data_IF_156280454600
#
_entry.id   IF_156280454600
#
_cell.length_a   1.000
_cell.length_b   1.000
_cell.length_c   1.000
_cell.angle_alpha   90.00
_cell.angle_beta   90.00
_cell.angle_gamma   90.00
#
_symmetry.space_group_name_H-M   'P 1'
#
loop_
_entity.id
_entity.type
_entity.pdbx_description
1 polymer ?
#
# COMPACT_ATOMS: atom_id res chain seq x y z
N UNK A 1 -9.52 5.10 -2.35
CA UNK A 1 -8.40 5.82 -3.14
C UNK A 1 -8.74 6.31 -4.04
N UNK A 2 -9.18 5.10 -5.31
CA UNK A 2 -9.80 6.00 -6.75
C UNK A 2 -10.75 6.32 -6.71
N UNK A 3 -11.78 6.69 -5.47
CA UNK A 3 -12.92 7.45 -5.33
C UNK A 3 -12.57 9.20 -5.48
N UNK A 4 -11.46 9.62 -4.78
CA UNK A 4 -10.55 10.71 -4.42
C UNK A 4 -10.12 11.25 -5.96
N UNK A 5 -9.20 10.06 -6.50
CA UNK A 5 -8.82 10.56 -7.63
C UNK A 5 -9.73 10.65 -9.15
N UNK A 6 -10.79 10.45 -8.76
CA UNK A 6 -11.65 10.34 -9.99
C UNK A 6 -12.11 12.09 -9.98
N UNK A 7 -12.85 12.22 -8.76
CA UNK A 7 -13.30 13.78 -8.42
C UNK A 7 -12.42 14.63 -8.20
N UNK A 8 -11.25 14.56 -7.96
CA UNK A 8 -10.42 15.68 -7.65
C UNK A 8 -9.90 15.96 -9.29
N UNK A 9 -9.39 14.83 -10.41
CA UNK A 9 -9.43 15.36 -11.46
C UNK A 9 -10.45 16.07 -12.26
N UNK A 10 -11.78 15.67 -12.13
CA UNK A 10 -13.09 16.32 -12.51
C UNK A 10 -13.16 17.28 -12.18
N UNK A 11 -12.82 18.05 -11.11
CA UNK A 11 -12.61 19.46 -10.13
C UNK A 11 -11.42 20.22 -10.88
N UNK A 12 -10.16 19.45 -11.35
CA UNK A 12 -9.39 20.37 -11.83
C UNK A 12 -9.36 20.44 -13.05
N UNK A 13 -9.91 19.33 -13.83
CA UNK A 13 -10.31 19.91 -15.61
C UNK A 13 -11.24 20.99 -15.91
N UNK A 14 -12.18 20.81 -14.88
CA UNK A 14 -13.03 22.10 -15.03
C UNK A 14 -12.71 23.25 -14.59
N UNK A 15 -12.17 23.52 -13.70
CA UNK A 15 -11.27 24.78 -13.40
C UNK A 15 -10.33 25.25 -14.74
N UNK A 16 -9.57 24.15 -15.46
CA UNK A 16 -8.48 24.39 -16.56
C UNK A 16 -9.38 24.67 -17.55
N UNK A 17 -10.36 24.14 -17.70
CA UNK A 17 -11.48 24.49 -18.88
C UNK A 17 -12.15 25.76 -18.67
N UNK A 18 -12.25 26.64 -17.47
CA UNK A 18 -12.41 27.70 -17.08
C UNK A 18 -11.29 28.93 -17.66
N UNK A 19 -10.02 28.78 -16.83
CA UNK A 19 -8.85 29.20 -17.16
C UNK A 19 -7.85 29.01 -18.89
N UNK A 20 -8.41 28.09 -19.25
CA UNK A 20 -7.88 28.08 -21.16
C UNK A 20 -8.34 29.47 -21.69
N UNK A 21 -9.01 30.12 -21.17
CA UNK A 21 -9.45 31.66 -21.66
C UNK A 21 -7.86 32.75 -21.29
N UNK A 22 -7.83 32.81 -20.52
CA UNK A 22 -6.64 33.31 -20.16
C UNK A 22 -5.32 32.64 -20.04
N UNK A 23 -4.38 32.51 -21.06
CA UNK A 23 -3.04 32.34 -21.15
C UNK A 23 -2.20 31.46 -20.59
N UNK A 24 -2.39 31.18 -19.57
CA UNK A 24 -1.86 29.92 -18.36
C UNK A 24 -2.08 28.63 -18.99
N UNK A 25 -1.11 27.54 -18.99
CA UNK A 25 -1.37 26.09 -18.85
C UNK A 25 -0.98 25.46 -17.19
N UNK A 26 -2.48 25.31 -16.93
CA UNK A 26 -2.10 24.36 -15.35
C UNK A 26 -1.99 22.77 -16.32
N UNK A 27 -1.27 22.26 -14.91
CA UNK A 27 -0.83 21.00 -15.71
C UNK A 27 -1.53 20.04 -15.11
N UNK A 28 -2.30 19.00 -16.02
CA UNK A 28 -3.23 17.72 -16.08
C UNK A 28 -2.82 16.88 -14.40
N UNK A 29 -4.15 16.83 -13.80
CA UNK A 29 -3.87 16.43 -12.99
C UNK A 29 -3.66 14.78 -12.94
N UNK A 30 -2.60 14.37 -12.57
CA UNK A 30 -2.83 12.80 -12.38
C UNK A 30 -2.42 12.54 -11.10
N UNK A 31 -2.27 10.21 -11.21
CA UNK A 31 -2.15 10.03 -10.29
C UNK A 31 -1.00 10.26 -9.06
N UNK A 32 -0.10 10.93 -9.81
CA UNK A 32 1.02 11.58 -8.67
C UNK A 32 0.32 12.36 -7.53
N UNK A 33 -0.35 13.00 -7.77
CA UNK A 33 -0.93 14.70 -7.66
C UNK A 33 -2.19 14.15 -6.87
N UNK A 34 -2.90 13.35 -6.69
CA UNK A 34 -3.48 12.46 -5.68
C UNK A 34 -2.82 11.66 -4.61
N UNK A 35 -1.61 11.01 -5.10
CA UNK A 35 -0.92 10.11 -3.83
C UNK A 35 -0.38 11.02 -3.13
N UNK A 36 0.32 12.25 -3.47
CA UNK A 36 0.45 13.63 -2.97
C UNK A 36 -0.04 13.80 -1.87
N UNK A 37 -1.38 14.77 -2.71
CA UNK A 37 -2.59 15.09 -1.94
C UNK A 37 -2.96 13.63 -0.45
N UNK A 38 -2.45 12.42 -0.66
CA UNK A 38 -3.35 11.43 0.04
C UNK A 38 -2.21 11.36 1.44
N UNK A 39 -1.15 11.48 0.95
CA UNK A 39 0.11 11.70 2.02
C UNK A 39 0.41 13.09 3.17
N UNK A 40 -0.67 14.23 2.64
CA UNK A 40 -0.36 15.72 3.20
C UNK A 40 0.50 16.02 3.06
N UNK A 41 0.95 16.10 1.29
CA UNK A 41 1.79 16.87 0.43
C UNK A 41 1.35 18.42 0.01
N UNK A 42 -0.17 18.33 0.87
CA UNK A 42 -0.99 19.90 1.05
C UNK A 42 -0.69 20.23 1.83
N UNK A 43 -0.50 21.52 2.51
CA UNK A 43 -0.17 22.50 3.91
C UNK A 43 -1.06 23.76 3.84
N UNK A 44 -1.78 23.64 4.85
CA UNK A 44 -2.07 25.66 5.26
C UNK A 44 -1.20 26.48 5.79
N UNK A 45 -0.62 27.56 6.10
CA UNK A 45 0.01 28.08 7.01
C UNK A 45 -0.88 28.67 7.94
N UNK A 46 -0.43 28.33 9.24
CA UNK A 46 -1.17 28.80 10.64
C UNK A 46 -1.03 30.44 11.09
N UNK A 47 -1.66 31.06 11.45
CA UNK A 47 -1.65 32.66 11.54
C UNK A 47 -0.39 33.31 12.76
N UNK A 48 0.50 31.98 12.98
CA UNK A 48 1.87 31.60 13.91
C UNK A 48 2.73 31.23 12.90
N UNK A 49 2.89 31.17 11.34
CA UNK A 49 3.66 31.02 10.50
C UNK A 49 3.73 29.71 10.14
N UNK A 50 3.30 28.49 11.11
CA UNK A 50 3.82 27.63 10.76
C UNK A 50 3.22 26.41 9.69
N UNK A 51 3.52 25.80 9.19
CA UNK A 51 2.86 25.10 8.10
C UNK A 51 1.94 23.79 8.47
N UNK A 52 0.91 23.29 8.36
CA UNK A 52 -0.30 22.41 8.53
C UNK A 52 -0.47 21.52 7.46
N UNK A 53 0.08 20.46 7.80
CA UNK A 53 -0.55 19.17 6.46
C UNK A 53 -1.47 18.73 6.63
N UNK A 54 -2.43 18.90 5.06
CA UNK A 54 -3.91 18.63 5.31
C UNK A 54 -4.06 17.57 4.85
N UNK A 55 -5.00 16.40 5.32
CA UNK A 55 -5.60 15.55 4.59
C UNK A 55 -5.95 15.50 3.53
N UNK A 56 -6.18 13.90 2.83
CA UNK A 56 -7.12 14.13 1.89
C UNK A 56 -8.11 14.80 1.77
N UNK A 57 -8.77 14.45 2.79
CA UNK A 57 -10.71 14.45 2.81
C UNK A 57 -10.94 16.11 3.23
N UNK A 58 -10.21 16.64 3.74
CA UNK A 58 -10.27 18.27 4.15
C UNK A 58 -9.64 18.81 3.14
N UNK A 59 -8.43 18.61 2.40
CA UNK A 59 -8.18 18.75 0.87
C UNK A 59 -9.12 19.14 0.08
N UNK A 60 -9.70 17.48 -0.40
CA UNK A 60 -10.96 17.48 -1.14
C UNK A 60 -12.32 18.83 -0.93
N UNK A 61 -12.56 18.51 0.52
CA UNK A 61 -13.44 19.96 0.94
C UNK A 61 -12.91 20.90 0.86
N UNK A 62 -11.95 21.72 0.98
CA UNK A 62 -11.26 22.80 0.54
C UNK A 62 -11.42 23.35 -1.28
N UNK A 63 -11.28 22.23 -1.72
CA UNK A 63 -11.43 22.20 -2.99
C UNK A 63 -12.84 22.40 -3.76
N UNK A 64 -13.30 21.58 -2.96
CA UNK A 64 -15.01 22.06 -3.70
C UNK A 64 -15.54 22.77 -3.41
N UNK A 65 -15.11 23.67 -2.33
CA UNK A 65 -15.89 24.56 -1.16
C UNK A 65 -15.51 25.90 -1.89
N UNK A 66 -13.99 25.70 -3.30
CA UNK A 66 -13.61 27.02 -3.44
C UNK A 66 -12.63 27.93 -2.51
N UNK A 67 -12.16 27.06 -1.27
CA UNK A 67 -11.76 28.10 -0.32
C UNK A 67 -10.44 28.17 -0.77
N UNK A 68 -9.92 27.04 -1.54
CA UNK A 68 -8.00 27.01 -1.98
C UNK A 68 -8.54 27.23 -3.46
N UNK A 69 -7.42 27.89 -3.88
CA UNK A 69 -7.00 27.99 -5.20
C UNK A 69 -6.79 26.50 -5.73
N UNK A 70 -7.02 26.06 -7.11
CA UNK A 70 -6.34 25.27 -7.47
C UNK A 70 -5.22 24.97 -7.50
N UNK A 71 -4.26 23.91 -6.68
CA UNK A 71 -2.63 24.20 -6.68
C UNK A 71 -1.90 24.13 -8.19
N UNK A 72 -1.23 24.49 -8.39
CA UNK A 72 -0.41 24.68 -9.47
C UNK A 72 0.76 24.27 -9.62
N UNK A 73 1.02 22.77 -9.30
CA UNK A 73 1.67 21.92 -9.06
C UNK A 73 1.93 21.41 -10.14
N UNK A 74 3.59 20.85 -10.73
CA UNK A 74 3.85 19.93 -11.81
C UNK A 74 4.28 19.20 -10.97
N UNK A 75 4.10 17.76 -12.05
CA UNK A 75 4.47 16.55 -11.63
C UNK A 75 6.05 16.02 -11.33
N UNK A 76 7.01 17.36 -11.75
CA UNK A 76 8.31 17.46 -12.07
C UNK A 76 8.64 17.95 -10.76
N UNK A 77 7.72 19.17 -10.06
CA UNK A 77 8.30 19.88 -8.68
C UNK A 77 7.56 18.97 -8.00
N UNK A 78 6.54 17.80 -7.85
CA UNK A 78 6.91 16.87 -7.04
C UNK A 78 7.73 15.91 -6.67
N UNK A 79 8.34 15.34 -7.83
CA UNK A 79 9.43 14.56 -7.87
C UNK A 79 10.49 15.33 -7.31
N UNK A 80 11.06 16.42 -7.89
CA UNK A 80 12.18 17.14 -7.32
C UNK A 80 11.91 17.38 -5.73
N UNK A 81 11.13 17.69 -5.43
CA UNK A 81 10.95 17.34 -3.78
C UNK A 81 10.80 15.64 -2.98
N UNK A 82 10.76 14.98 -3.57
CA UNK A 82 11.36 13.10 -3.85
C UNK A 82 12.53 12.91 -3.85
N UNK A 83 13.10 12.84 -2.51
CA UNK A 83 14.82 12.68 -2.95
C UNK A 83 14.83 11.15 -3.29
N UNK A 84 15.50 10.75 -3.71
CA UNK A 84 16.36 9.04 -4.53
C UNK A 84 15.69 7.83 -5.04
N UNK A 85 14.04 8.73 -6.08
CA UNK A 85 13.33 7.68 -6.45
C UNK A 85 14.19 6.45 -7.13
N UNK A 86 14.82 7.31 -8.62
CA UNK A 86 14.88 6.13 -9.25
C UNK A 86 15.99 5.22 -9.26
N UNK A 87 16.95 5.17 -8.75
CA UNK A 87 17.99 4.09 -8.34
C UNK A 87 17.38 3.33 -7.41
N UNK A 88 17.24 3.61 -6.43
CA UNK A 88 16.62 2.15 -5.26
C UNK A 88 15.80 1.45 -6.19
N UNK A 89 14.39 2.25 -6.80
CA UNK A 89 13.75 1.31 -7.39
C UNK A 89 14.23 0.19 -8.38
N UNK A 90 14.81 1.03 -9.09
CA UNK A 90 15.74 -0.27 -10.29
C UNK A 90 16.45 -0.96 -9.32
N UNK A 91 17.20 -0.62 -8.40
CA UNK A 91 17.98 -1.93 -7.90
C UNK A 91 16.94 -2.71 -6.98
N UNK A 92 15.92 -2.73 -6.33
CA UNK A 92 14.82 -3.17 -5.78
C UNK A 92 14.16 -4.59 -6.78
N UNK A 93 13.73 -3.47 -8.27
CA UNK A 93 13.32 -4.85 -9.35
C UNK A 93 14.26 -5.74 -9.58
N UNK A 94 16.04 -5.43 -10.01
CA UNK A 94 17.22 -6.11 -10.10
C UNK A 94 16.99 -7.05 -9.06
N UNK A 95 17.10 -7.11 -7.80
CA UNK A 95 17.20 -7.85 -7.07
C UNK A 95 15.90 -8.96 -6.80
N UNK A 96 14.99 -8.55 -7.19
CA UNK A 96 13.93 -9.46 -7.11
C UNK A 96 13.30 -9.99 -8.83
N UNK A 97 14.11 -9.60 -9.73
CA UNK A 97 14.07 -10.72 -10.81
C UNK A 97 15.42 -11.20 -11.11
N UNK A 98 16.34 -11.06 -9.97
CA UNK A 98 17.36 -11.89 -10.39
C UNK A 98 17.05 -12.95 -9.18
N UNK A 99 16.07 -13.05 -8.33
CA UNK A 99 16.05 -13.98 -7.28
C UNK A 99 14.82 -14.97 -7.81
N UNK A 100 14.53 -14.55 -8.48
CA UNK A 100 13.17 -15.18 -9.66
C UNK A 100 13.56 -16.20 -10.64
N UNK A 101 14.59 -15.59 -11.32
CA UNK A 101 15.42 -15.93 -12.27
C UNK A 101 16.10 -17.28 -11.49
N UNK A 102 17.16 -17.25 -10.52
CA UNK A 102 17.74 -18.27 -9.82
C UNK A 102 16.62 -19.12 -9.64
N UNK A 103 15.32 -18.73 -9.01
CA UNK A 103 14.54 -20.09 -8.88
C UNK A 103 14.27 -20.60 -9.92
N UNK A 104 13.42 -19.95 -11.24
CA UNK A 104 13.12 -20.49 -12.23
C UNK A 104 14.92 -21.30 -13.06
N UNK A 105 15.56 -20.72 -12.96
CA UNK A 105 16.65 -21.55 -13.65
C UNK A 105 16.78 -23.08 -12.82
N UNK A 106 16.43 -23.31 -11.47
CA UNK A 106 16.81 -24.46 -10.53
C UNK A 106 15.85 -25.33 -10.80
N UNK A 107 13.80 -24.62 -10.61
CA UNK A 107 13.56 -25.06 -11.42
C UNK A 107 13.70 -26.51 -12.94
N UNK A 108 13.82 -25.66 -13.54
CA UNK A 108 14.15 -25.72 -14.95
C UNK A 108 15.44 -26.95 -14.96
N UNK A 109 16.21 -26.88 -14.29
CA UNK A 109 17.29 -27.61 -14.08
C UNK A 109 16.88 -29.09 -12.81
N UNK A 110 15.77 -29.31 -12.42
CA UNK A 110 14.97 -30.16 -11.44
C UNK A 110 15.85 -29.84 -10.38
N UNK A 111 16.48 -28.53 -9.73
CA UNK A 111 17.29 -28.38 -8.58
C UNK A 111 16.73 -28.19 -7.21
N UNK A 112 16.48 -28.68 -6.16
CA UNK A 112 16.22 -28.53 -5.25
C UNK A 112 15.77 -27.17 -4.79
N UNK A 113 14.29 -26.86 -4.42
CA UNK A 113 14.26 -25.65 -4.03
C UNK A 113 13.94 -25.85 -2.51
N UNK A 114 14.39 -24.63 -1.70
CA UNK A 114 14.71 -24.09 -0.27
C UNK A 114 13.17 -24.09 0.13
N UNK A 115 12.51 -24.02 1.13
CA UNK A 115 11.35 -23.15 1.79
C UNK A 115 11.72 -21.89 1.92
N UNK A 116 12.87 -21.48 2.53
CA UNK A 116 13.32 -19.83 2.03
C UNK A 116 12.90 -19.48 1.04
N UNK A 117 13.88 -19.95 -0.44
CA UNK A 117 14.07 -19.68 -1.52
C UNK A 117 12.25 -19.07 -1.97
N UNK A 118 11.34 -20.29 -1.47
CA UNK A 118 10.09 -20.15 -2.05
C UNK A 118 9.07 -18.71 -0.63
N UNK A 119 9.67 -18.51 -0.02
CA UNK A 119 9.13 -17.29 0.96
C UNK A 119 9.77 -15.95 0.10
N UNK A 120 11.50 -16.06 0.21
CA UNK A 120 12.08 -14.56 -0.43
C UNK A 120 10.93 -14.25 -1.71
N UNK A 121 10.89 -15.81 -2.52
CA UNK A 121 9.91 -15.04 -4.14
C UNK A 121 8.49 -15.01 -3.17
N UNK A 122 7.66 -15.05 -2.65
CA UNK A 122 6.21 -14.81 -2.07
C UNK A 122 6.70 -12.91 -1.98
N UNK A 123 7.39 -13.12 -1.32
CA UNK A 123 7.64 -11.66 -0.39
C UNK A 123 7.93 -10.26 -1.55
N UNK A 124 8.88 -11.21 -2.34
CA UNK A 124 9.73 -10.54 -3.42
C UNK A 124 8.42 -9.96 -5.08
N UNK A 125 7.73 -11.02 -5.19
CA UNK A 125 6.65 -10.70 -5.94
C UNK A 125 5.06 -10.33 -5.14
N UNK A 126 5.31 -10.43 -3.97
CA UNK A 126 4.33 -9.20 -3.54
C UNK A 126 4.99 -7.82 -3.61
N UNK A 127 6.10 -7.30 -3.62
CA UNK A 127 6.74 -6.29 -2.95
C UNK A 127 6.52 -5.75 -4.95
N UNK A 128 6.82 -6.65 -6.16
CA UNK A 128 6.90 -6.16 -7.15
C UNK A 128 5.02 -5.71 -7.30
N UNK A 129 4.22 -6.41 -7.06
CA UNK A 129 2.92 -6.06 -7.34
C UNK A 129 2.53 -4.40 -6.47
N UNK A 130 3.14 -4.68 -4.99
CA UNK A 130 2.80 -3.53 -4.68
C UNK A 130 3.81 -1.88 -5.28
N UNK A 131 5.01 -2.45 -5.84
CA UNK A 131 5.37 -1.55 -6.52
C UNK A 131 4.95 -0.99 -7.77
N UNK A 132 4.16 -1.80 -8.49
CA UNK A 132 3.53 -1.58 -10.02
C UNK A 132 2.96 -0.77 -9.58
N UNK A 133 1.88 -1.30 -8.28
CA UNK A 133 0.51 -0.62 -8.07
C UNK A 133 1.07 0.96 -7.59
N UNK A 134 2.21 1.02 -6.98
CA UNK A 134 2.72 2.25 -6.27
C UNK A 134 3.53 2.80 -7.19
N UNK A 135 3.80 3.23 -8.39
CA UNK A 135 4.98 3.42 -9.51
C UNK A 135 4.84 4.75 -9.22
N UNK A 136 3.25 5.85 -9.20
CA UNK A 136 3.16 6.85 -9.27
C UNK A 136 3.29 7.67 -7.92
N UNK A 137 3.63 6.68 -6.95
CA UNK A 137 3.37 7.22 -5.78
C UNK A 137 4.89 8.06 -5.31
N UNK A 138 4.96 9.46 -5.01
CA UNK A 138 6.23 9.82 -4.53
C UNK A 138 6.59 9.09 -3.08
N UNK A 139 7.77 9.40 -3.28
CA UNK A 139 8.30 8.62 -1.77
C UNK A 139 9.05 10.02 -1.19
N UNK A 140 9.25 9.61 0.23
CA UNK A 140 10.10 10.96 1.17
C UNK A 140 9.77 12.30 0.81
N UNK A 141 8.40 12.66 0.88
CA UNK A 141 7.67 13.61 0.77
C UNK A 141 8.53 14.96 2.04
N UNK A 142 9.48 15.37 1.67
CA UNK A 142 10.15 16.19 3.00
C UNK A 142 9.66 17.46 3.37
N UNK A 143 8.79 17.86 2.36
CA UNK A 143 8.04 19.77 2.88
C UNK A 143 6.23 19.92 2.00
N UNK A 144 5.45 19.62 2.72
CA UNK A 144 4.73 20.00 1.98
C UNK A 144 4.62 21.46 1.08
N UNK A 145 3.83 21.24 0.07
CA UNK A 145 3.25 22.81 -0.93
C UNK A 145 1.76 23.43 0.14
N UNK A 146 2.66 24.42 0.44
CA UNK A 146 1.35 25.28 0.84
C UNK A 146 0.33 25.78 0.05
N UNK A 147 -0.94 25.56 0.23
CA UNK A 147 -2.24 26.20 -0.86
C UNK A 147 -2.47 27.65 -0.23
N UNK A 148 -2.73 27.70 -1.57
CA UNK A 148 -3.10 29.31 -1.52
C UNK A 148 -4.91 29.94 -1.02
N UNK A 149 -5.22 31.19 -0.24
CA UNK A 149 -6.45 30.85 -0.85
C UNK A 149 -6.66 31.50 -2.27
N UNK A 150 -8.53 31.22 -2.27
CA UNK A 150 -8.87 31.40 -3.66
C UNK A 150 -9.03 32.97 -3.96
N UNK A 151 -8.18 34.18 -4.76
CA UNK A 151 -8.13 35.30 -4.59
C UNK A 151 -9.26 35.78 -4.78
N UNK A 152 -8.91 36.81 -3.86
CA UNK A 152 -10.68 38.09 -3.29
C UNK A 152 -11.60 37.11 -2.47
N UNK A 153 -11.38 36.28 -1.79
CA UNK A 153 -11.76 35.47 -0.68
C UNK A 153 -11.19 35.50 0.68
N UNK A 154 -11.89 37.12 1.38
CA UNK A 154 -11.28 37.02 2.65
C UNK A 154 -11.83 36.36 3.64
N UNK A 155 -13.16 35.61 3.34
CA UNK A 155 -13.85 34.50 3.92
C UNK A 155 -12.98 33.20 3.73
N UNK A 156 -12.55 33.12 2.94
CA UNK A 156 -11.45 31.97 2.60
C UNK A 156 -10.44 31.78 3.19
N UNK A 157 -9.82 33.25 3.64
CA UNK A 157 -8.38 33.63 3.92
C UNK A 157 -8.82 33.01 5.41
N UNK A 158 -10.14 33.48 5.90
CA UNK A 158 -10.73 33.26 7.42
C UNK A 158 -10.94 31.93 7.76
N UNK A 159 -10.98 31.14 7.29
CA UNK A 159 -11.96 29.92 7.10
C UNK A 159 -10.71 28.88 7.22
N UNK A 160 -9.17 29.22 6.34
CA UNK A 160 -8.03 28.50 6.28
C UNK A 160 -7.31 28.98 7.28
N UNK A 161 -7.81 29.95 7.62
CA UNK A 161 -6.65 30.15 8.89
C UNK A 161 -7.55 29.65 10.40
N UNK A 162 -8.33 29.24 10.57
CA UNK A 162 -9.63 28.48 11.38
C UNK A 162 -8.96 27.07 11.36
N UNK A 163 -9.18 26.68 9.81
CA UNK A 163 -9.07 24.87 9.88
C UNK A 163 -7.41 24.70 9.87
N UNK A 164 -6.52 25.71 10.01
CA UNK A 164 -4.82 25.88 10.14
C UNK A 164 -4.95 25.98 11.88
N UNK A 165 -5.46 26.48 12.52
CA UNK A 165 -5.51 26.79 14.07
C UNK A 165 -6.28 25.07 14.42
N UNK A 166 -7.27 24.59 14.00
CA UNK A 166 -7.67 23.46 14.56
C UNK A 166 -7.03 22.23 13.95
N UNK A 167 -6.13 22.45 13.24
CA UNK A 167 -5.16 21.38 12.56
C UNK A 167 -4.46 21.34 13.96
N UNK A 168 -4.19 21.95 14.52
CA UNK A 168 -3.11 22.32 16.04
C UNK A 168 -3.34 21.49 16.71
N UNK A 169 -3.64 20.12 16.89
CA UNK A 169 -3.29 19.36 18.14
C UNK A 169 -3.20 18.02 17.72
N UNK A 170 -2.15 17.71 16.68
CA UNK A 170 -2.04 16.16 16.37
C UNK A 170 -1.94 15.13 17.65
N UNK A 171 -3.03 14.99 18.41
CA UNK A 171 -3.27 13.54 18.95
C UNK A 171 -2.29 12.45 18.29
N UNK A 172 -1.12 11.61 19.38
CA UNK A 172 -0.37 11.02 18.68
C UNK A 172 -1.05 10.08 17.93
N UNK A 173 -1.17 9.29 17.09
CA UNK A 173 -1.60 8.18 15.82
C UNK A 173 -2.41 7.70 16.95
N UNK A 174 -1.64 6.94 18.19
CA UNK A 174 -2.76 5.95 18.67
C UNK A 174 -4.02 6.49 19.55
N UNK A 175 -4.18 7.48 19.48
CA UNK A 175 -5.81 8.10 20.09
C UNK A 175 -6.58 8.54 18.40
N UNK A 176 -6.46 8.42 17.69
CA UNK A 176 -7.28 8.14 16.22
C UNK A 176 -8.61 6.84 16.71
N UNK A 177 -8.26 6.58 17.88
CA UNK A 177 -9.65 5.51 18.21
C UNK A 177 -10.40 6.73 18.82
N UNK A 178 -10.51 7.16 19.39
CA UNK A 178 -11.73 8.80 19.93
C UNK A 178 -12.32 9.17 18.34
N UNK A 179 -11.70 9.37 17.41
CA UNK A 179 -12.12 10.11 15.86
C UNK A 179 -12.57 9.06 14.99
N UNK A 180 -12.59 7.74 15.35
CA UNK A 180 -12.58 6.55 14.30
C UNK A 180 -14.18 6.75 15.45
N UNK A 181 -14.15 6.70 16.88
CA UNK A 181 -15.83 5.93 17.52
C UNK A 181 -16.21 7.49 17.13
N UNK A 182 -15.86 8.50 16.87
CA UNK A 182 -17.00 9.69 16.60
C UNK A 182 -17.47 9.76 14.85
N UNK A 183 -16.54 8.81 14.24
CA UNK A 183 -17.07 8.46 13.13
C UNK A 183 -18.30 7.62 13.18
N UNK A 184 -17.95 6.78 14.00
CA UNK A 184 -19.11 5.49 14.46
C UNK A 184 -20.57 5.59 14.77
N UNK A 185 -20.73 7.25 15.40
CA UNK A 185 -22.39 7.31 15.41
C UNK A 185 -23.17 8.08 14.36
N UNK A 186 -22.57 7.71 13.80
CA UNK A 186 -23.53 7.94 12.24
C UNK A 186 -24.65 6.80 12.17
N UNK A 187 -25.62 6.72 12.45
CA UNK A 187 -26.73 5.57 12.32
C UNK A 187 -26.84 4.63 11.25
N UNK A 188 -27.65 3.60 11.06
CA UNK A 188 -27.29 1.83 10.86
C UNK A 188 -26.60 1.97 9.74
N UNK A 189 -25.01 1.67 9.83
CA UNK A 189 -24.19 2.31 8.27
C UNK A 189 -24.61 1.81 7.20
N UNK A 190 -24.82 2.51 6.20
CA UNK A 190 -25.17 1.90 5.25
C UNK A 190 -24.11 1.68 4.62
N UNK A 191 -23.89 0.10 4.60
CA UNK A 191 -23.11 -0.93 4.27
C UNK A 191 -22.02 -0.32 2.85
N UNK A 192 -21.28 0.78 3.09
CA UNK A 192 -20.29 0.79 1.52
C UNK A 192 -19.91 -0.53 0.70
N UNK A 193 -20.77 -0.65 -0.44
CA UNK A 193 -20.25 -1.77 -1.14
C UNK A 193 -19.10 -2.08 -1.19
N UNK A 194 -18.17 -3.42 -1.66
CA UNK A 194 -16.57 -3.80 -1.43
C UNK A 194 -16.40 -3.32 -2.55
N UNK A 195 -15.58 -2.07 -2.26
CA UNK A 195 -14.82 -0.96 -2.78
C UNK A 195 -14.11 -2.15 -3.83
N UNK A 196 -13.17 -1.59 -4.67
CA UNK A 196 -12.29 -2.06 -5.73
C UNK A 196 -10.76 -1.93 -5.05
N UNK A 197 -10.73 -1.21 -3.92
CA UNK A 197 -9.28 -1.72 -3.00
C UNK A 197 -9.39 -2.82 -2.30
N UNK A 198 -10.70 -3.38 -1.89
CA UNK A 198 -10.70 -4.82 -1.15
C UNK A 198 -10.22 -5.95 -1.69
N UNK A 199 -11.08 -6.04 -3.36
CA UNK A 199 -10.43 -7.05 -4.33
C UNK A 199 -9.17 -7.25 -4.49
N UNK A 200 -8.86 -6.03 -4.51
CA UNK A 200 -7.11 -5.88 -4.76
C UNK A 200 -5.98 -6.39 -3.67
N UNK A 201 -6.79 -6.67 -2.43
CA UNK A 201 -6.31 -7.18 -1.19
C UNK A 201 -6.48 -8.30 -0.66
N UNK A 202 -7.45 -8.94 -1.37
CA UNK A 202 -7.70 -10.29 -1.28
C UNK A 202 -7.03 -10.96 -2.80
N UNK A 203 -7.23 -10.46 -4.09
CA UNK A 203 -6.04 -10.70 -4.98
C UNK A 203 -4.98 -10.98 -4.28
N UNK A 204 -3.58 -9.90 -3.99
CA UNK A 204 -2.75 -9.91 -3.29
C UNK A 204 -2.63 -11.28 -2.44
N UNK A 205 -3.49 -11.47 -1.43
CA UNK A 205 -3.33 -12.06 -0.02
C UNK A 205 -3.69 -13.99 -0.78
N UNK A 206 -4.15 -13.89 -1.80
CA UNK A 206 -4.31 -15.34 -2.44
C UNK A 206 -2.78 -15.51 -3.43
N UNK A 207 -2.77 -14.44 -4.12
CA UNK A 207 -1.21 -14.62 -4.85
C UNK A 207 -0.44 -14.95 -3.98
N UNK A 208 0.13 -14.25 -2.89
CA UNK A 208 0.91 -14.60 -1.78
C UNK A 208 0.93 -15.77 -0.83
N UNK A 209 -0.44 -16.66 -0.87
CA UNK A 209 -0.40 -17.56 -0.02
C UNK A 209 0.24 -19.33 -0.98
N UNK A 210 -0.56 -18.39 -2.52
CA UNK A 210 -0.28 -19.49 -3.42
C UNK A 210 1.33 -20.01 -3.50
N UNK A 211 1.81 -18.86 -3.59
CA UNK A 211 3.32 -18.92 -3.66
C UNK A 211 3.70 -20.40 -2.47
N UNK A 212 3.06 -20.45 -1.49
CA UNK A 212 3.13 -21.12 -0.02
C UNK A 212 2.96 -22.59 -0.96
N UNK A 213 1.86 -22.63 -1.16
CA UNK A 213 1.24 -24.01 -2.15
C UNK A 213 2.48 -24.57 -3.34
N UNK A 214 2.86 -23.62 -3.51
CA UNK A 214 4.29 -24.41 -4.50
C UNK A 214 5.02 -25.72 -3.51
N UNK A 215 5.10 -25.08 -2.52
CA UNK A 215 6.38 -25.98 -1.09
C UNK A 215 5.64 -27.13 -0.89
N UNK A 216 4.32 -27.62 -1.54
CA UNK A 216 3.17 -28.55 -1.12
C UNK A 216 4.20 -30.07 -0.96
N UNK A 217 5.26 -30.25 -1.90
CA UNK A 217 6.28 -32.03 -1.77
C UNK A 217 7.37 -31.21 -2.07
N UNK A 218 7.68 -30.05 -1.08
CA UNK A 218 8.98 -30.05 -0.46
C UNK A 218 9.83 -31.09 0.46
N UNK A 219 10.96 -31.07 0.62
CA UNK A 219 11.60 -32.35 1.59
C UNK A 219 11.62 -31.24 2.60
N UNK A 220 11.00 -31.83 3.83
CA UNK A 220 11.07 -30.96 5.26
C UNK A 220 11.36 -32.36 6.23
N UNK A 221 12.29 -31.69 7.13
CA UNK A 221 13.10 -32.69 7.98
C UNK A 221 12.12 -33.99 8.44
N UNK A 222 11.17 -33.18 8.89
CA UNK A 222 9.83 -34.04 9.58
C UNK A 222 8.73 -34.67 9.12
N UNK A 223 7.84 -35.63 9.13
CA UNK A 223 6.49 -35.34 8.13
C UNK A 223 5.35 -34.53 9.40
N UNK A 224 5.87 -34.30 10.00
CA UNK A 224 4.85 -32.71 10.78
C UNK A 224 5.15 -31.33 10.54
N UNK A 225 6.53 -31.47 10.74
CA UNK A 225 6.75 -29.99 9.92
C UNK A 225 6.28 -29.89 8.67
N UNK A 226 6.43 -31.10 7.70
CA UNK A 226 5.56 -31.08 6.20
C UNK A 226 3.94 -30.74 6.06
N UNK A 227 3.03 -31.17 7.60
CA UNK A 227 1.80 -31.33 7.36
C UNK A 227 1.35 -29.93 8.06
N UNK A 228 2.37 -29.47 8.96
CA UNK A 228 2.60 -27.88 9.63
C UNK A 228 2.63 -26.70 8.37
N UNK A 229 3.30 -27.05 7.61
CA UNK A 229 3.72 -26.30 6.20
C UNK A 229 2.27 -26.31 5.26
N UNK A 230 1.64 -27.32 4.93
CA UNK A 230 0.46 -27.56 4.50
C UNK A 230 -0.53 -26.82 5.00
N UNK A 231 -1.23 -26.80 6.60
CA UNK A 231 -2.04 -25.95 6.95
C UNK A 231 -1.63 -25.09 7.12
N UNK A 232 -0.46 -24.44 7.71
CA UNK A 232 0.13 -23.21 7.87
C UNK A 232 -0.62 -22.28 6.04
N UNK A 233 0.22 -23.07 5.08
CA UNK A 233 -0.02 -22.46 3.71
C UNK A 233 -1.71 -21.78 3.14
N UNK A 234 -2.70 -23.03 3.59
CA UNK A 234 -3.81 -23.21 3.88
C UNK A 234 -4.48 -21.73 4.59
N UNK A 235 -3.99 -21.67 5.73
CA UNK A 235 -4.78 -20.77 6.74
C UNK A 235 -4.26 -19.45 6.25
N UNK A 236 -2.89 -19.32 5.86
CA UNK A 236 -3.00 -17.75 4.76
C UNK A 236 -3.09 -17.60 4.06
N UNK A 237 -4.39 -17.97 2.81
CA UNK A 237 -5.15 -17.74 2.72
C UNK A 237 -6.75 -17.59 2.91
N UNK A 238 -7.55 -18.23 3.67
CA UNK A 238 -8.55 -18.61 4.48
C UNK A 238 -8.64 -17.14 5.52
N UNK A 239 -7.88 -17.37 6.60
CA UNK A 239 -7.83 -16.56 7.16
C UNK A 239 -8.32 -15.04 7.29
N UNK A 240 -7.26 -14.66 6.30
CA UNK A 240 -7.78 -12.83 5.98
C UNK A 240 -9.32 -12.78 5.22
N UNK A 241 -10.19 -13.59 4.36
CA UNK A 241 -11.05 -13.06 4.00
C UNK A 241 -12.12 -13.50 5.02
N UNK A 242 -11.97 -14.46 6.11
CA UNK A 242 -13.15 -14.51 6.84
C UNK A 242 -13.08 -13.83 8.03
N UNK A 243 -11.80 -13.24 8.44
CA UNK A 243 -11.49 -12.14 9.13
C UNK A 243 -12.60 -11.12 8.85
N UNK A 244 -11.76 -10.57 7.54
CA UNK A 244 -12.75 -9.39 7.11
C UNK A 244 -14.29 -9.47 7.20
N UNK A 245 -15.01 -11.36 6.68
CA UNK A 245 -16.21 -11.25 6.34
C UNK A 245 -16.67 -11.20 7.65
N UNK A 246 -16.04 -11.39 8.91
CA UNK A 246 -16.75 -11.52 10.40
C UNK A 246 -16.96 -10.28 10.72
N UNK A 247 -15.85 -9.44 10.62
CA UNK A 247 -16.51 -8.08 11.04
C UNK A 247 -17.50 -6.78 10.49
N UNK A 248 -17.88 -7.59 9.53
CA UNK A 248 -18.69 -7.21 8.28
C UNK A 248 -20.36 -8.21 8.67
N UNK A 249 -20.29 -9.00 9.72
CA UNK A 249 -21.28 -9.46 9.97
C UNK A 249 -22.43 -8.78 11.17
N UNK A 250 -23.80 -8.26 11.12
CA UNK A 250 -23.92 -7.30 11.87
C UNK A 250 -23.93 -7.49 13.51
N UNK A 251 -23.90 -9.17 13.71
CA UNK A 251 -24.49 -9.70 15.19
C UNK A 251 -23.26 -9.36 16.02
N UNK A 252 -23.59 -7.76 17.16
CA UNK A 252 -22.23 -7.18 17.99
C UNK A 252 -21.53 -8.04 18.75
N UNK A 253 -22.57 -9.35 19.09
CA UNK A 253 -21.77 -9.87 20.50
C UNK A 253 -20.82 -11.48 19.89
N UNK A 254 -20.49 -12.00 18.94
CA UNK A 254 -19.92 -13.41 19.07
C UNK A 254 -18.59 -12.77 18.11
N UNK A 255 -18.36 -11.65 17.14
CA UNK A 255 -17.07 -11.40 17.17
C UNK A 255 -16.40 -10.57 17.91
N UNK A 256 -16.80 -10.16 18.76
CA UNK A 256 -15.74 -9.33 19.85
C UNK A 256 -14.75 -10.30 20.47
N UNK A 257 -16.11 -11.84 20.45
CA UNK A 257 -15.14 -12.57 21.37
C UNK A 257 -14.17 -13.82 20.48
N UNK A 258 -14.88 -13.87 19.03
CA UNK A 258 -14.02 -14.71 17.66
C UNK A 258 -13.45 -14.43 17.08
N UNK A 259 -13.23 -13.16 16.77
CA UNK A 259 -12.30 -12.48 15.67
C UNK A 259 -10.51 -12.30 16.40
N UNK A 260 -10.60 -12.17 17.91
CA UNK A 260 -8.75 -11.71 18.25
C UNK A 260 -8.49 -13.49 18.81
N UNK A 261 -9.25 -14.51 18.48
CA UNK A 261 -8.53 -15.73 18.75
C UNK A 261 -7.80 -15.66 16.83
N UNK A 262 -8.70 -15.82 16.18
CA UNK A 262 -8.48 -15.79 14.75
C UNK A 262 -7.19 -15.00 13.78
N UNK A 263 -7.37 -13.86 14.57
CA UNK A 263 -6.06 -13.02 14.81
C UNK A 263 -4.92 -13.24 14.97
N UNK A 264 -4.95 -13.88 16.29
CA UNK A 264 -3.56 -14.66 17.14
C UNK A 264 -3.42 -15.92 16.13
N UNK A 265 -4.22 -16.71 16.08
CA UNK A 265 -3.70 -17.83 15.36
C UNK A 265 -3.07 -17.17 14.05
N UNK A 266 -4.03 -16.56 13.16
CA UNK A 266 -2.72 -15.70 11.71
C UNK A 266 -1.85 -15.37 12.15
N UNK A 267 -1.65 -14.52 13.27
CA UNK A 267 -0.16 -14.50 13.94
C UNK A 267 0.78 -15.28 13.77
N UNK A 268 0.43 -17.02 14.49
CA UNK A 268 1.10 -17.64 14.84
C UNK A 268 1.56 -18.13 13.53
N UNK A 269 0.67 -18.44 12.49
CA UNK A 269 0.44 -18.73 10.87
C UNK A 269 1.58 -18.32 10.74
N UNK A 270 1.75 -16.89 10.30
CA UNK A 270 2.80 -16.16 10.11
C UNK A 270 4.04 -16.47 9.90
N UNK A 271 4.19 -16.55 11.72
CA UNK A 271 5.42 -16.53 12.29
C UNK A 271 5.54 -17.98 11.97
N UNK A 272 5.47 -18.78 12.22
CA UNK A 272 5.56 -20.42 12.00
C UNK A 272 6.11 -20.25 10.16
N UNK A 273 5.49 -19.99 8.99
CA UNK A 273 5.85 -19.79 7.44
C UNK A 273 7.50 -19.07 7.37
N UNK A 274 7.31 -17.87 8.15
CA UNK A 274 8.75 -17.42 8.82
C UNK A 274 10.24 -18.10 8.95
N UNK A 275 9.43 -18.80 10.72
CA UNK A 275 10.56 -19.51 10.79
C UNK A 275 10.70 -21.20 9.92
N UNK A 276 9.92 -21.94 9.33
CA UNK A 276 9.77 -22.78 9.13
C UNK A 276 10.79 -22.72 7.77
N UNK A 277 10.81 -21.41 6.85
CA UNK A 277 11.81 -20.95 6.12
C UNK A 277 13.28 -20.96 6.65
N UNK A 278 13.63 -20.69 7.67
CA UNK A 278 14.60 -21.39 8.16
C UNK A 278 15.21 -22.62 8.62
N UNK A 279 14.39 -22.86 9.37
CA UNK A 279 14.33 -24.30 10.08
C UNK A 279 14.53 -25.18 9.03
N UNK A 280 14.09 -25.64 7.80
CA UNK A 280 13.82 -26.35 6.63
C UNK A 280 15.50 -26.00 5.97
N UNK A 281 16.41 -25.39 6.39
CA UNK A 281 17.45 -25.62 5.96
C UNK A 281 18.59 -26.21 6.52
N UNK A 282 17.86 -26.99 7.79
CA UNK A 282 18.75 -27.65 8.64
C UNK A 282 19.13 -29.81 8.20
N UNK A 283 17.83 -29.53 7.01
CA UNK A 283 18.51 -31.31 6.49
C UNK A 283 17.49 -30.53 4.82
N UNK A 284 18.52 -29.93 4.08
CA UNK A 284 18.47 -29.82 2.80
C UNK A 284 18.85 -30.42 2.18
N UNK A 285 18.31 -31.17 0.94
CA UNK A 285 18.68 -32.42 -0.72
C UNK A 285 20.06 -31.31 -0.78
N UNK A 286 21.02 -32.73 -1.07
CA UNK A 286 22.61 -32.01 -1.24
C UNK A 286 22.51 -30.91 -3.29
N UNK A 287 21.05 -31.33 -3.85
CA UNK A 287 21.17 -30.70 -4.81
C UNK A 287 20.77 -28.45 -4.66
N UNK A 288 20.74 -28.89 -3.17
CA UNK A 288 20.78 -27.29 -2.46
C UNK A 288 21.80 -26.05 -3.17
N UNK A 289 22.95 -26.64 -2.74
CA UNK A 289 24.22 -27.06 -3.19
C UNK A 289 24.88 -26.47 -4.39
N UNK A 290 24.08 -27.05 -5.00
CA UNK A 290 24.27 -26.47 -6.58
C UNK A 290 24.19 -25.18 -7.36
N UNK A 291 24.51 -24.76 -8.15
CA UNK A 291 24.40 -23.35 -8.41
C UNK A 291 23.58 -23.70 -9.58
N UNK A 292 22.90 -22.84 -10.32
CA UNK A 292 22.60 -23.26 -11.43
C UNK A 292 23.39 -23.02 -12.72
N UNK A 293 23.22 -24.10 -13.48
CA UNK A 293 24.40 -23.66 -14.67
C UNK A 293 23.97 -22.35 -15.80
N UNK A 294 23.96 -21.67 -15.96
CA UNK A 294 23.71 -20.56 -16.89
C UNK A 294 23.78 -20.77 -18.01
N UNK A 295 25.37 -21.60 -18.30
CA UNK A 295 26.09 -21.57 -19.32
C UNK A 295 25.44 -22.67 -20.16
N UNK A 296 24.24 -23.29 -19.58
CA UNK A 296 23.24 -24.20 -20.41
C UNK A 296 22.10 -23.63 -21.07
N UNK A 297 21.75 -22.66 -20.87
CA UNK A 297 20.86 -21.58 -21.58
C UNK A 297 21.02 -20.94 -22.26
N UNK A 298 22.36 -20.85 -23.01
CA UNK A 298 23.15 -20.10 -23.89
C UNK A 298 23.54 -21.24 -25.30
N UNK A 299 23.40 -20.85 -26.47
CA UNK A 299 23.68 -21.74 -27.48
C UNK A 299 24.89 -21.68 -27.60
N UNK A 300 25.61 -23.17 -27.61
CA UNK A 300 26.71 -23.48 -27.07
C UNK A 300 27.31 -22.33 -28.92
N UNK A 301 28.13 -21.66 -28.74
CA UNK A 301 29.08 -21.27 -29.75
C UNK A 301 30.26 -22.33 -29.79
#
# INVERSE_FOLDING_TARGET
MRYNFKEMREIFETEKAKEESSRFRVSSWTRSHSWFATMGGFAVRNPAGHLRALDSDTFLRLLKNQTIAVPRISVTDIEKKSNGNGAIKAIAAIQILYLAAEILGRAVQHLAVTTLELFTLAMAMMALILYAIWWDKPLDVMLPFEVEPKENNDEARVTLAMEAKNLGERVPMILSKERADVMYEDGPSERKPLGIDTWIAFLAIVIFGACHLIGWNFNFPTPVERLLWRIASVCCIVLPPTLYVSVRIPRRSWYLLATPPVMLLYIVVRLYLVVEAFIGLRRVPASVYKTVQWSQFFPHI
#
